data_IF_557814633308
#
_entry.id   IF_557814633308
#
_cell.length_a   1.000
_cell.length_b   1.000
_cell.length_c   1.000
_cell.angle_alpha   90.00
_cell.angle_beta   90.00
_cell.angle_gamma   90.00
#
_symmetry.space_group_name_H-M   'P 1'
#
loop_
_entity.id
_entity.type
_entity.pdbx_description
1 polymer ?
#
# COMPACT_ATOMS: atom_id res chain seq x y z
N UNK A 1 11.81 -3.01 38.95
CA UNK A 1 11.75 -3.46 37.22
C UNK A 1 11.55 -2.45 36.08
N UNK A 2 12.14 -2.02 35.54
CA UNK A 2 12.10 -1.11 34.48
C UNK A 2 11.50 -1.69 33.19
N UNK A 3 10.27 -1.04 32.74
CA UNK A 3 10.02 -1.30 31.54
C UNK A 3 10.97 -0.53 30.30
N UNK A 4 11.73 -1.58 29.53
CA UNK A 4 12.26 -1.18 28.44
C UNK A 4 11.33 -0.94 27.26
N UNK A 5 10.98 0.18 26.79
CA UNK A 5 10.53 -0.18 25.52
C UNK A 5 11.44 0.21 24.56
N UNK A 6 11.22 -0.71 23.46
CA UNK A 6 11.81 -1.31 21.96
C UNK A 6 11.19 -0.52 21.58
N UNK A 7 11.49 0.70 20.68
CA UNK A 7 11.25 1.42 19.69
C UNK A 7 11.95 0.57 18.30
N UNK A 8 11.22 0.03 17.85
CA UNK A 8 11.58 -1.01 16.15
C UNK A 8 11.50 0.79 15.62
N UNK A 9 13.01 1.29 14.88
CA UNK A 9 13.19 1.87 14.15
C UNK A 9 13.09 1.26 12.73
N UNK A 10 12.25 0.73 11.90
CA UNK A 10 11.87 0.64 10.65
C UNK A 10 12.10 1.88 9.93
N UNK A 11 12.95 2.15 9.31
CA UNK A 11 13.27 3.66 8.22
C UNK A 11 12.71 3.11 6.79
N UNK A 12 11.03 3.42 6.85
CA UNK A 12 10.59 3.07 5.82
C UNK A 12 10.55 4.71 5.01
N UNK A 13 11.03 5.26 4.24
CA UNK A 13 11.30 6.38 3.05
C UNK A 13 10.06 7.18 3.61
N UNK A 14 10.03 8.95 4.51
CA UNK A 14 9.01 9.48 5.20
C UNK A 14 8.08 9.90 3.31
N UNK A 15 6.76 9.20 3.40
CA UNK A 15 5.58 10.25 3.05
C UNK A 15 4.73 9.07 3.08
N UNK A 16 4.04 8.89 4.59
CA UNK A 16 3.25 8.12 5.10
C UNK A 16 1.99 9.67 5.82
N UNK A 17 0.83 9.86 5.41
CA UNK A 17 0.35 10.45 5.95
C UNK A 17 -0.71 10.13 7.25
N UNK A 18 -0.85 9.79 8.81
CA UNK A 18 -1.74 9.07 9.30
C UNK A 18 -2.83 9.58 9.19
N UNK A 19 -3.72 9.47 8.29
CA UNK A 19 -5.48 9.79 8.43
C UNK A 19 -5.94 8.55 9.08
N UNK A 20 -6.25 8.64 10.53
CA UNK A 20 -7.15 8.16 11.60
C UNK A 20 -8.06 6.88 11.00
N UNK A 21 -8.38 5.88 10.72
CA UNK A 21 -8.64 4.83 10.75
C UNK A 21 -9.64 4.86 12.08
N UNK A 22 -10.42 5.74 12.20
CA UNK A 22 -11.70 5.12 13.63
C UNK A 22 -12.73 4.87 13.04
N UNK A 23 -12.85 3.52 12.63
CA UNK A 23 -13.76 2.43 12.55
C UNK A 23 -13.78 2.24 13.58
N UNK A 24 -15.23 1.85 14.46
CA UNK A 24 -15.92 1.20 15.68
C UNK A 24 -16.09 -0.32 14.60
N UNK A 25 -15.12 -1.06 15.42
CA UNK A 25 -15.01 -2.53 14.91
C UNK A 25 -16.27 -2.62 16.47
N UNK A 26 -17.42 -2.40 16.31
CA UNK A 26 -18.13 -3.14 17.21
C UNK A 26 -18.10 -4.86 16.89
N UNK A 27 -17.74 -5.39 18.14
CA UNK A 27 -17.72 -7.20 18.20
C UNK A 27 -17.15 -7.94 17.19
N UNK A 28 -16.26 -8.34 17.93
CA UNK A 28 -15.66 -9.99 17.85
C UNK A 28 -14.83 -10.58 17.45
N UNK A 29 -13.88 -9.65 16.66
CA UNK A 29 -12.77 -10.01 15.73
C UNK A 29 -11.06 -9.73 15.92
N UNK A 30 -10.83 -9.88 17.16
CA UNK A 30 -10.11 -9.96 18.08
C UNK A 30 -9.16 -11.08 18.62
N UNK A 31 -9.54 -12.16 18.01
CA UNK A 31 -8.74 -13.68 18.59
C UNK A 31 -8.15 -14.16 17.33
N UNK A 32 -7.09 -13.77 16.63
CA UNK A 32 -5.99 -14.25 15.61
C UNK A 32 -5.05 -13.70 15.16
N UNK A 33 -4.14 -12.74 16.28
CA UNK A 33 -3.08 -12.62 16.01
C UNK A 33 -2.22 -12.86 17.01
N UNK A 34 -2.01 -14.13 17.02
CA UNK A 34 -0.22 -14.58 17.23
C UNK A 34 0.27 -16.08 17.08
N UNK A 35 0.99 -16.24 15.98
CA UNK A 35 1.69 -17.24 15.65
C UNK A 35 1.76 -17.54 14.05
N UNK A 36 3.16 -16.55 13.73
CA UNK A 36 3.55 -16.91 12.37
C UNK A 36 5.40 -17.16 13.06
N UNK A 37 5.42 -18.05 12.88
CA UNK A 37 7.04 -18.32 12.76
C UNK A 37 8.42 -17.58 11.38
N UNK A 38 8.98 -16.99 12.57
CA UNK A 38 10.46 -16.19 11.19
C UNK A 38 11.64 -17.58 10.90
N UNK A 39 11.24 -17.85 9.71
CA UNK A 39 12.29 -18.53 9.25
C UNK A 39 12.19 -18.87 7.54
N UNK A 40 13.26 -18.31 7.03
CA UNK A 40 13.88 -18.16 5.49
C UNK A 40 13.51 -16.83 4.67
N UNK A 41 13.38 -15.52 5.05
CA UNK A 41 13.92 -14.81 4.51
C UNK A 41 15.22 -15.21 3.60
N UNK A 42 15.93 -15.25 2.93
CA UNK A 42 17.31 -15.43 2.32
C UNK A 42 17.72 -14.48 1.27
N UNK A 43 17.76 -13.00 1.71
CA UNK A 43 18.06 -12.00 1.11
C UNK A 43 19.35 -12.33 0.47
N UNK A 44 19.85 -12.86 -0.60
CA UNK A 44 21.27 -12.60 -1.25
C UNK A 44 21.61 -11.35 -1.61
N UNK A 45 21.93 -10.01 -1.15
CA UNK A 45 22.77 -8.93 -0.52
C UNK A 45 23.46 -9.17 -1.43
N UNK A 46 23.28 -8.84 -3.21
CA UNK A 46 24.36 -8.64 -4.06
C UNK A 46 24.74 -7.40 -3.50
N UNK A 47 26.17 -7.20 -2.98
CA UNK A 47 27.35 -6.16 -3.02
C UNK A 47 27.34 -5.58 -3.76
N UNK A 48 26.75 -4.11 -4.96
CA UNK A 48 27.58 -3.73 -6.12
C UNK A 48 28.59 -2.87 -5.48
N UNK A 49 30.13 -2.88 -5.34
CA UNK A 49 30.88 -2.04 -4.73
C UNK A 49 31.12 -1.06 -5.91
N UNK A 50 30.65 0.35 -5.13
CA UNK A 50 30.71 2.12 -5.86
C UNK A 50 31.88 2.23 -4.92
N UNK A 51 33.17 2.11 -5.25
CA UNK A 51 34.11 2.96 -4.82
C UNK A 51 34.24 4.34 -4.94
N UNK A 52 34.09 4.92 -3.39
CA UNK A 52 34.52 6.79 -3.40
C UNK A 52 35.74 6.95 -2.78
N UNK A 53 36.12 7.87 -3.87
CA UNK A 53 37.83 8.45 -3.12
C UNK A 53 38.01 8.65 -2.05
N UNK A 54 39.20 8.28 -1.12
CA UNK A 54 40.27 9.11 -1.16
C UNK A 54 40.46 10.67 -0.59
N UNK A 55 40.82 10.78 0.86
CA UNK A 55 40.88 11.91 1.33
C UNK A 55 41.05 11.73 2.47
N UNK A 56 42.20 11.33 3.32
CA UNK A 56 43.07 12.13 3.81
C UNK A 56 42.92 13.16 4.91
N UNK A 57 42.84 12.65 6.05
CA UNK A 57 42.63 13.49 7.30
C UNK A 57 43.60 12.83 8.27
N UNK A 58 44.75 12.67 9.35
CA UNK A 58 44.95 12.45 10.65
C UNK A 58 45.38 13.47 11.21
N UNK A 59 46.12 13.02 12.60
CA UNK A 59 45.34 12.75 13.87
C UNK A 59 44.98 14.08 15.13
N UNK A 60 44.30 13.32 15.80
CA UNK A 60 44.45 14.17 17.61
C UNK A 60 43.84 13.20 18.44
N UNK A 61 44.61 11.64 19.40
CA UNK A 61 45.78 12.10 19.96
C UNK A 61 45.04 12.85 21.24
N UNK A 62 43.84 12.18 21.97
CA UNK A 62 44.20 12.20 23.81
C UNK A 62 44.05 10.77 24.12
N UNK A 63 45.98 11.09 25.05
CA UNK A 63 45.64 9.72 25.34
C UNK A 63 44.42 9.31 26.88
N UNK A 64 44.84 7.92 27.40
CA UNK A 64 44.00 7.31 28.48
C UNK A 64 45.44 6.72 29.30
N UNK A 65 45.61 6.65 30.14
CA UNK A 65 46.63 6.11 30.96
C UNK A 65 46.30 4.40 31.47
N UNK A 66 47.17 4.00 31.40
CA UNK A 66 47.51 2.39 32.15
C UNK A 66 47.28 2.44 33.54
N UNK A 67 45.94 2.15 34.11
CA UNK A 67 45.94 1.84 35.70
C UNK A 67 45.79 0.21 35.75
N UNK A 68 46.93 -0.19 36.31
CA UNK A 68 47.46 -1.26 37.27
C UNK A 68 46.50 -3.12 37.26
N UNK A 69 47.02 -3.43 37.10
CA UNK A 69 47.23 -5.23 37.12
C UNK A 69 46.98 -5.29 38.71
N UNK A 70 45.99 -5.67 39.15
CA UNK A 70 45.59 -6.22 40.44
C UNK A 70 45.67 -7.76 40.09
N UNK A 71 46.96 -8.63 40.04
CA UNK A 71 47.05 -10.37 40.36
C UNK A 71 46.26 -10.20 41.48
N UNK A 72 45.50 -10.91 41.93
CA UNK A 72 44.81 -11.72 42.47
C UNK A 72 44.63 -13.43 42.79
N UNK A 73 45.77 -14.00 43.50
CA UNK A 73 45.71 -15.09 42.91
C UNK A 73 44.67 -15.64 44.46
N UNK A 74 44.00 -16.10 43.92
CA UNK A 74 42.48 -17.02 44.66
C UNK A 74 42.70 -18.34 44.99
N UNK A 75 43.24 -19.03 46.15
CA UNK A 75 43.52 -20.51 46.13
C UNK A 75 42.67 -21.59 45.37
N UNK A 76 43.44 -22.39 45.05
CA UNK A 76 43.16 -23.11 44.08
C UNK A 76 42.50 -24.42 45.61
N UNK A 77 40.91 -24.50 45.58
CA UNK A 77 39.99 -25.29 46.49
C UNK A 77 39.77 -26.22 46.20
N UNK A 78 40.37 -27.66 46.43
CA UNK A 78 40.16 -28.88 46.06
C UNK A 78 38.92 -29.30 46.41
N UNK A 79 37.43 -29.04 45.43
CA UNK A 79 36.11 -29.95 45.76
C UNK A 79 36.27 -31.53 46.77
N UNK A 80 35.71 -31.41 47.86
CA UNK A 80 35.70 -32.71 48.85
C UNK A 80 33.87 -32.36 48.92
N UNK A 81 33.15 -32.36 48.48
CA UNK A 81 31.62 -32.70 48.41
C UNK A 81 31.07 -33.22 47.47
N UNK A 82 30.51 -34.80 48.37
CA UNK A 82 29.90 -35.73 47.40
C UNK A 82 28.87 -35.36 46.67
N UNK A 83 28.02 -34.34 46.99
CA UNK A 83 26.55 -33.19 46.65
C UNK A 83 26.64 -32.77 45.27
N UNK A 84 27.75 -32.28 45.19
CA UNK A 84 28.23 -31.63 43.26
C UNK A 84 27.84 -32.58 42.31
N UNK A 85 28.32 -33.84 42.75
CA UNK A 85 28.64 -34.71 41.37
C UNK A 85 26.75 -35.28 41.40
N UNK A 86 26.10 -35.21 42.78
CA UNK A 86 24.16 -35.14 42.31
C UNK A 86 23.71 -34.36 41.54
N UNK A 87 24.38 -33.37 41.83
CA UNK A 87 23.81 -31.81 41.15
C UNK A 87 24.28 -31.91 39.82
N UNK A 88 25.18 -32.10 38.93
CA UNK A 88 26.12 -32.15 38.20
C UNK A 88 25.19 -33.37 37.28
N UNK A 89 24.49 -34.36 37.84
CA UNK A 89 23.91 -35.14 37.54
C UNK A 89 22.25 -34.72 36.73
N UNK A 90 22.04 -34.28 38.07
CA UNK A 90 20.45 -33.98 37.91
C UNK A 90 20.14 -32.34 36.58
N UNK A 91 21.23 -31.50 36.80
CA UNK A 91 21.28 -31.07 35.48
C UNK A 91 21.82 -31.50 34.44
N UNK A 92 22.49 -32.12 33.95
CA UNK A 92 22.25 -32.98 33.01
C UNK A 92 21.17 -33.48 32.51
N UNK A 93 20.19 -34.47 33.28
CA UNK A 93 18.94 -34.58 32.82
C UNK A 93 17.98 -33.63 32.78
N UNK A 94 18.02 -32.68 33.39
CA UNK A 94 17.11 -30.90 33.06
C UNK A 94 17.11 -30.64 31.74
N UNK A 95 18.52 -30.86 31.17
CA UNK A 95 18.82 -30.16 30.42
C UNK A 95 18.43 -30.96 28.72
N UNK A 96 18.39 -32.21 29.19
CA UNK A 96 17.87 -33.65 28.06
C UNK A 96 16.42 -33.62 28.32
N UNK A 97 15.55 -33.34 29.09
CA UNK A 97 13.90 -33.09 29.03
C UNK A 97 13.83 -31.93 28.39
N UNK A 98 14.69 -30.85 28.32
CA UNK A 98 14.31 -29.13 27.72
C UNK A 98 14.33 -29.16 26.45
N UNK A 99 15.53 -30.27 25.81
CA UNK A 99 16.15 -30.39 24.49
C UNK A 99 14.59 -31.26 24.01
N UNK A 100 14.43 -32.36 25.20
CA UNK A 100 13.30 -33.23 24.21
C UNK A 100 11.71 -32.79 24.38
N UNK A 101 11.51 -31.43 24.96
CA UNK A 101 10.24 -30.84 24.96
C UNK A 101 10.27 -29.97 23.58
N UNK A 102 11.27 -28.92 24.32
CA UNK A 102 11.30 -28.16 22.49
C UNK A 102 11.29 -28.91 21.15
N UNK A 103 12.21 -30.06 20.97
CA UNK A 103 11.97 -30.94 19.50
C UNK A 103 10.69 -31.24 19.36
N UNK A 104 9.58 -31.64 20.38
CA UNK A 104 8.35 -32.38 20.50
C UNK A 104 7.29 -30.81 20.26
N UNK A 105 7.56 -29.61 20.57
CA UNK A 105 7.09 -28.60 19.85
C UNK A 105 6.82 -28.46 18.65
N UNK A 106 8.14 -28.58 18.33
CA UNK A 106 8.76 -27.98 16.44
C UNK A 106 8.11 -28.64 15.81
N UNK A 107 7.83 -30.05 16.09
CA UNK A 107 7.07 -31.55 15.59
C UNK A 107 5.87 -31.00 15.36
N UNK A 108 4.96 -30.15 16.42
CA UNK A 108 3.67 -30.30 16.58
C UNK A 108 3.66 -28.69 15.83
N UNK A 109 4.16 -27.87 15.71
CA UNK A 109 3.88 -26.77 15.03
C UNK A 109 3.86 -26.78 13.53
N UNK A 110 5.00 -27.54 12.59
CA UNK A 110 5.30 -28.38 11.94
C UNK A 110 4.17 -29.29 11.25
N UNK A 111 3.43 -30.14 12.13
CA UNK A 111 2.08 -30.69 12.00
C UNK A 111 1.10 -29.41 11.71
N UNK A 112 0.69 -28.79 12.57
CA UNK A 112 -0.13 -27.98 12.57
C UNK A 112 0.10 -27.44 11.78
N UNK A 113 0.83 -26.47 10.90
CA UNK A 113 1.02 -25.98 9.94
C UNK A 113 0.63 -26.93 8.53
N UNK A 114 1.16 -27.85 8.06
CA UNK A 114 0.99 -28.71 7.21
C UNK A 114 -0.60 -29.15 7.35
N UNK A 115 -1.62 -29.39 8.19
CA UNK A 115 -2.67 -29.57 8.89
C UNK A 115 -3.98 -28.55 8.20
N UNK A 116 -3.33 -27.17 8.30
CA UNK A 116 -4.05 -26.08 8.26
C UNK A 116 -3.86 -25.72 6.27
N UNK A 117 -2.37 -26.00 5.96
CA UNK A 117 -2.72 -25.74 4.24
C UNK A 117 -3.26 -26.85 3.71
N UNK A 118 -3.12 -28.27 4.13
CA UNK A 118 -4.54 -29.34 3.67
C UNK A 118 -5.88 -28.99 4.34
N UNK A 119 -6.26 -28.37 4.93
CA UNK A 119 -7.64 -28.19 5.23
C UNK A 119 -8.08 -26.76 4.65
N UNK A 120 -7.51 -25.79 4.23
CA UNK A 120 -8.08 -25.02 3.58
C UNK A 120 -8.32 -25.33 1.81
N UNK A 121 -7.92 -26.57 1.44
CA UNK A 121 -8.22 -27.10 -0.16
C UNK A 121 -9.27 -27.96 -0.22
N UNK A 122 -9.84 -28.18 1.25
CA UNK A 122 -11.26 -29.15 1.26
C UNK A 122 -12.62 -28.36 1.78
N UNK A 123 -12.93 -27.24 1.33
CA UNK A 123 -14.31 -26.48 1.79
C UNK A 123 -14.32 -25.33 0.57
N UNK A 124 -14.83 -25.72 -0.20
CA UNK A 124 -16.23 -25.05 -1.11
C UNK A 124 -16.14 -23.58 -0.90
N UNK A 125 -15.55 -23.01 -1.82
CA UNK A 125 -16.13 -22.29 -3.08
C UNK A 125 -14.71 -22.50 -4.35
N UNK A 126 -14.97 -23.49 -5.29
CA UNK A 126 -14.59 -23.33 -6.81
C UNK A 126 -15.06 -22.09 -7.13
N UNK A 127 -14.72 -21.05 -7.47
CA UNK A 127 -14.40 -20.06 -7.94
C UNK A 127 -13.15 -20.79 -9.33
N UNK A 128 -13.57 -21.55 -9.98
CA UNK A 128 -12.79 -21.73 -11.47
C UNK A 128 -11.99 -20.75 -11.41
N UNK A 129 -10.79 -20.91 -11.60
CA UNK A 129 -9.58 -19.40 -12.63
C UNK A 129 -10.94 -19.62 -13.85
N UNK A 130 -11.48 -18.78 -13.69
CA UNK A 130 -12.25 -18.52 -15.19
C UNK A 130 -11.27 -17.71 -16.12
N UNK A 131 -10.97 -18.52 -17.31
CA UNK A 131 -10.49 -18.16 -18.17
C UNK A 131 -11.15 -16.48 -18.41
N UNK A 132 -10.33 -15.66 -17.82
CA UNK A 132 -11.11 -14.42 -18.03
C UNK A 132 -10.75 -13.20 -18.73
N UNK A 133 -11.52 -14.26 -20.05
CA UNK A 133 -10.93 -13.77 -21.71
C UNK A 133 -11.05 -11.99 -21.59
N UNK A 134 -9.67 -11.42 -21.46
CA UNK A 134 -9.72 -9.78 -21.20
C UNK A 134 -10.76 -9.03 -22.15
N UNK A 135 -11.49 -8.13 -21.03
CA UNK A 135 -12.44 -7.50 -21.67
C UNK A 135 -12.01 -6.55 -22.70
N UNK A 136 -12.28 -6.25 -23.89
CA UNK A 136 -12.04 -5.81 -25.11
C UNK A 136 -12.65 -3.79 -24.52
N UNK A 137 -12.13 -3.30 -25.14
CA UNK A 137 -12.52 -1.74 -24.77
C UNK A 137 -13.72 -1.70 -25.78
N UNK A 138 -14.74 -0.95 -24.91
CA UNK A 138 -15.77 -0.63 -25.46
C UNK A 138 -15.59 0.67 -26.91
N UNK A 139 -16.43 0.75 -27.90
CA UNK A 139 -16.00 1.72 -28.84
C UNK A 139 -16.36 3.15 -27.90
N UNK A 140 -15.50 3.58 -28.56
CA UNK A 140 -15.66 5.46 -27.64
C UNK A 140 -14.75 5.51 -26.22
N UNK A 141 -14.78 7.01 -26.00
CA UNK A 141 -14.00 7.84 -24.98
C UNK A 141 -15.06 7.19 -23.94
N UNK A 142 -14.53 7.53 -22.38
CA UNK A 142 -16.00 7.69 -21.11
C UNK A 142 -16.28 8.54 -21.16
N UNK A 143 -16.27 9.53 -21.53
CA UNK A 143 -16.77 11.11 -22.01
C UNK A 143 -17.83 10.98 -23.08
N UNK A 144 -17.73 10.53 -24.33
CA UNK A 144 -18.26 10.49 -25.31
C UNK A 144 -18.85 9.72 -25.68
N UNK A 145 -18.56 8.22 -25.22
CA UNK A 145 -19.21 6.74 -25.83
C UNK A 145 -20.04 6.09 -24.68
N UNK A 146 -19.04 5.98 -23.49
CA UNK A 146 -19.72 4.55 -22.59
C UNK A 146 -20.08 5.67 -20.83
N UNK A 147 -19.92 4.95 -20.11
CA UNK A 147 -20.26 5.39 -18.50
C UNK A 147 -19.05 4.27 -18.11
N UNK A 148 -17.75 4.90 -17.62
CA UNK A 148 -16.94 3.63 -17.24
C UNK A 148 -17.35 2.78 -16.00
N UNK A 149 -17.63 3.21 -15.16
CA UNK A 149 -18.18 2.56 -14.06
C UNK A 149 -19.53 1.56 -14.11
N UNK A 150 -19.63 1.76 -15.22
CA UNK A 150 -20.91 0.56 -16.11
C UNK A 150 -20.39 -0.36 -16.54
N UNK A 151 -19.22 -0.27 -17.64
CA UNK A 151 -18.25 -1.20 -18.15
C UNK A 151 -17.94 -1.83 -17.27
N UNK A 152 -17.49 -1.06 -16.02
CA UNK A 152 -16.33 -1.78 -15.27
C UNK A 152 -17.31 -2.48 -13.87
N UNK A 153 -18.37 -2.69 -14.13
CA UNK A 153 -19.53 -3.49 -13.64
C UNK A 153 -19.69 -3.18 -12.27
N UNK A 154 -19.45 -1.60 -11.80
CA UNK A 154 -19.36 -1.19 -10.48
C UNK A 154 -20.50 -0.34 -10.02
N UNK A 155 -21.50 -0.08 -10.97
CA UNK A 155 -22.59 0.66 -10.81
C UNK A 155 -23.20 0.50 -9.07
N UNK A 156 -23.42 -0.53 -8.86
CA UNK A 156 -23.83 -1.11 -7.75
C UNK A 156 -22.82 -0.49 -6.40
N UNK A 157 -21.86 -0.43 -6.27
CA UNK A 157 -20.52 0.06 -5.71
C UNK A 157 -19.89 0.92 -5.59
N UNK A 158 -20.68 2.07 -5.59
CA UNK A 158 -19.80 3.56 -6.31
C UNK A 158 -18.19 4.05 -5.06
N UNK A 159 -18.82 2.86 -3.87
CA UNK A 159 -17.41 3.37 -2.50
C UNK A 159 -16.47 2.89 -3.36
N UNK A 160 -16.43 1.14 -3.86
CA UNK A 160 -15.44 0.78 -4.38
C UNK A 160 -14.63 1.53 -5.64
N UNK A 161 -15.64 1.96 -6.75
CA UNK A 161 -15.41 2.92 -7.58
C UNK A 161 -14.41 4.00 -7.28
N UNK A 162 -15.16 4.59 -6.58
CA UNK A 162 -14.18 5.68 -6.06
C UNK A 162 -12.75 5.65 -5.01
N UNK A 163 -12.86 4.46 -4.46
CA UNK A 163 -11.41 4.12 -3.97
C UNK A 163 -10.30 3.68 -4.68
N UNK A 164 -10.74 3.31 -5.83
CA UNK A 164 -9.89 3.42 -6.92
C UNK A 164 -9.10 4.49 -7.66
N UNK A 165 -10.05 5.39 -7.88
CA UNK A 165 -10.00 6.32 -8.54
C UNK A 165 -8.77 7.37 -7.92
N UNK A 166 -9.54 6.99 -6.40
CA UNK A 166 -8.46 7.99 -5.59
C UNK A 166 -7.17 7.14 -5.29
N UNK A 167 -6.62 6.22 -5.40
CA UNK A 167 -5.46 5.17 -5.66
C UNK A 167 -4.42 5.47 -6.75
N UNK A 168 -5.33 5.14 -7.58
CA UNK A 168 -4.69 5.62 -9.52
C UNK A 168 -4.75 6.89 -9.10
N UNK A 169 -4.97 8.06 -8.80
CA UNK A 169 -4.99 9.72 -8.52
C UNK A 169 -3.44 9.91 -7.31
N UNK A 170 -3.41 9.33 -6.47
CA UNK A 170 -2.38 9.06 -5.64
C UNK A 170 -1.23 8.43 -6.15
N UNK A 171 -1.40 7.24 -6.65
CA UNK A 171 -0.12 6.57 -7.70
C UNK A 171 0.39 8.07 -8.80
N UNK A 172 -0.58 8.66 -9.28
CA UNK A 172 -0.21 9.78 -10.69
C UNK A 172 0.79 10.67 -9.29
N UNK A 173 0.58 10.62 -8.40
CA UNK A 173 1.41 11.68 -7.95
C UNK A 173 2.58 11.00 -7.00
N UNK A 174 2.65 9.50 -7.01
CA UNK A 174 3.78 9.02 -6.89
C UNK A 174 5.25 8.63 -8.08
N UNK A 175 4.62 8.71 -8.83
CA UNK A 175 5.00 7.98 -10.15
C UNK A 175 5.89 9.87 -10.75
N UNK A 176 5.06 10.82 -10.48
CA UNK A 176 5.49 12.41 -10.72
C UNK A 176 5.20 12.38 -12.34
N UNK A 177 4.32 12.06 -13.01
CA UNK A 177 3.72 11.95 -13.99
C UNK A 177 3.57 13.96 -14.12
N UNK A 178 3.46 14.38 -15.71
CA UNK A 178 3.42 15.61 -15.19
C UNK A 178 2.06 16.13 -16.13
N UNK A 179 1.07 16.52 -15.39
CA UNK A 179 -0.25 17.27 -15.72
C UNK A 179 -0.36 18.11 -16.83
N UNK A 180 0.49 19.06 -17.03
CA UNK A 180 0.09 20.03 -18.00
C UNK A 180 1.03 19.38 -19.45
N UNK A 181 1.34 17.93 -19.34
CA UNK A 181 1.12 16.95 -21.15
C UNK A 181 0.45 16.43 -21.44
N UNK A 182 0.25 16.00 -22.57
CA UNK A 182 -0.73 15.00 -23.15
C UNK A 182 -0.73 13.78 -22.11
N UNK A 183 -1.55 12.94 -22.36
CA UNK A 183 -0.94 11.66 -21.90
C UNK A 183 -0.52 10.98 -22.76
N UNK A 184 -0.69 10.93 -24.30
CA UNK A 184 0.57 10.36 -25.34
C UNK A 184 1.80 10.74 -25.44
N UNK A 185 2.31 12.04 -24.57
CA UNK A 185 3.61 12.51 -24.57
C UNK A 185 4.08 11.92 -23.13
N UNK A 186 3.55 11.41 -22.20
CA UNK A 186 3.94 11.06 -21.32
C UNK A 186 4.63 9.78 -21.21
N UNK A 187 6.45 9.66 -20.57
CA UNK A 187 7.06 8.38 -20.50
C UNK A 187 6.87 7.60 -19.88
N UNK A 188 6.52 6.28 -20.72
CA UNK A 188 5.58 4.80 -20.96
C UNK A 188 6.04 3.90 -19.83
N UNK A 189 7.75 4.47 -19.40
CA UNK A 189 8.31 3.69 -18.37
C UNK A 189 7.18 3.90 -17.35
N UNK A 190 7.19 5.07 -16.62
CA UNK A 190 6.20 5.45 -15.48
C UNK A 190 4.78 5.14 -15.84
N UNK A 191 4.36 5.06 -16.47
CA UNK A 191 2.75 4.76 -16.93
C UNK A 191 2.93 2.89 -16.76
N UNK A 192 4.26 2.54 -17.85
CA UNK A 192 3.56 0.95 -17.60
C UNK A 192 3.94 0.35 -15.62
N UNK A 193 4.77 1.36 -14.77
CA UNK A 193 5.14 1.22 -13.68
C UNK A 193 3.73 1.52 -12.68
N UNK A 194 3.45 2.77 -12.89
CA UNK A 194 1.67 3.32 -12.73
C UNK A 194 0.61 2.12 -12.88
N UNK A 195 0.66 1.20 -13.87
CA UNK A 195 -0.53 0.30 -14.37
C UNK A 195 -0.32 -1.00 -13.34
N UNK A 196 1.26 -1.05 -13.46
CA UNK A 196 1.42 -2.57 -12.79
C UNK A 196 1.37 -2.60 -10.80
N UNK A 197 1.55 -1.19 -10.42
CA UNK A 197 1.20 -1.02 -9.28
C UNK A 197 -0.42 -0.94 -8.48
N UNK A 198 -1.19 -0.76 -9.67
CA UNK A 198 -2.86 -0.07 -9.97
C UNK A 198 -3.40 -1.45 -9.96
N UNK A 199 -2.82 -2.41 -10.73
CA UNK A 199 -3.48 -3.72 -10.51
C UNK A 199 -2.76 -4.83 -9.47
N UNK A 200 -2.02 -4.24 -9.07
CA UNK A 200 -1.61 -5.58 -7.70
C UNK A 200 -2.22 -4.57 -6.55
N UNK A 201 -2.64 -3.70 -6.70
CA UNK A 201 -3.69 -2.97 -5.83
C UNK A 201 -5.06 -3.21 -5.81
N UNK A 202 -5.17 -3.04 -7.00
CA UNK A 202 -7.10 -3.26 -7.77
C UNK A 202 -6.86 -4.70 -8.48
N UNK A 203 -7.30 -5.69 -8.24
CA UNK A 203 -7.27 -6.84 -9.10
C UNK A 203 -8.39 -6.88 -9.73
N UNK A 204 -9.23 -5.95 -9.87
CA UNK A 204 -10.57 -6.03 -10.76
C UNK A 204 -9.93 -5.14 -12.22
N UNK A 205 -8.79 -4.27 -12.07
CA UNK A 205 -8.07 -3.88 -13.30
C UNK A 205 -7.51 -4.84 -14.15
N UNK A 206 -7.26 -5.80 -13.52
CA UNK A 206 -6.27 -6.98 -14.02
C UNK A 206 -7.25 -7.50 -15.08
N UNK A 207 -8.57 -7.46 -14.75
CA UNK A 207 -9.61 -8.13 -15.97
C UNK A 207 -9.45 -7.30 -17.35
N UNK A 208 -8.51 -5.90 -17.44
CA UNK A 208 -9.45 -5.48 -18.93
C UNK A 208 -8.41 -5.72 -19.78
N UNK A 209 -8.29 -5.59 -20.94
CA UNK A 209 -7.20 -6.04 -21.75
C UNK A 209 -6.34 -4.30 -22.13
N UNK A 210 -4.84 -4.95 -21.56
CA UNK A 210 -4.01 -3.60 -22.15
C UNK A 210 -4.76 -2.36 -21.38
N UNK A 211 -4.79 -2.89 -20.07
CA UNK A 211 -5.27 -1.52 -18.94
C UNK A 211 -5.68 -0.18 -19.55
N UNK A 212 -6.83 -0.63 -20.29
CA UNK A 212 -7.99 0.12 -21.18
C UNK A 212 -8.45 1.16 -20.19
N UNK A 213 -9.10 0.25 -18.74
CA UNK A 213 -9.83 1.15 -17.93
C UNK A 213 -9.18 1.94 -16.96
N UNK A 214 -7.61 1.83 -16.82
CA UNK A 214 -6.79 2.22 -15.42
C UNK A 214 -6.59 3.49 -16.90
N UNK A 215 -5.85 3.24 -18.19
CA UNK A 215 -5.96 4.69 -19.12
C UNK A 215 -6.87 5.52 -18.87
N UNK A 216 -8.16 5.15 -19.07
CA UNK A 216 -9.00 5.88 -19.11
C UNK A 216 -9.69 6.87 -17.78
N UNK A 217 -9.21 6.34 -17.08
CA UNK A 217 -8.59 6.96 -15.21
C UNK A 217 -7.64 8.05 -15.46
N UNK A 218 -7.00 7.52 -16.00
CA UNK A 218 -5.54 8.47 -15.84
C UNK A 218 -5.97 9.46 -16.68
N UNK A 219 -6.32 9.42 -17.92
CA UNK A 219 -6.99 10.43 -19.46
C UNK A 219 -7.56 11.36 -18.43
N UNK A 220 -8.92 11.17 -17.34
CA UNK A 220 -9.63 11.59 -16.67
C UNK A 220 -8.97 12.65 -15.94
N UNK A 221 -7.24 12.64 -14.90
CA UNK A 221 -7.07 13.47 -14.42
C UNK A 221 -5.77 14.29 -15.12
N UNK A 222 -4.95 13.70 -15.85
CA UNK A 222 -4.36 14.74 -17.13
C UNK A 222 -5.64 15.41 -17.63
N UNK A 223 -5.69 16.60 -17.59
CA UNK A 223 -6.38 17.69 -18.34
C UNK A 223 -5.26 18.33 -18.82
N UNK A 224 -4.92 18.05 -20.09
CA UNK A 224 -3.83 19.23 -20.47
C UNK A 224 -4.43 20.70 -20.21
N UNK A 225 -3.26 21.41 -19.87
CA UNK A 225 -3.65 22.69 -19.81
C UNK A 225 -4.58 23.47 -21.33
N UNK A 226 -6.29 23.56 -21.43
CA UNK A 226 -6.76 24.23 -22.69
C UNK A 226 -5.97 25.08 -22.67
N UNK A 227 -4.91 25.33 -23.83
CA UNK A 227 -3.71 26.38 -24.28
C UNK A 227 -4.25 27.61 -23.91
N UNK A 228 -3.91 28.17 -22.13
CA UNK A 228 -4.68 29.79 -21.87
C UNK A 228 -3.48 30.37 -23.13
N UNK A 229 -3.09 29.37 -24.44
CA UNK A 229 -3.21 30.60 -25.78
C UNK A 229 -4.81 31.14 -25.62
N UNK A 230 -5.07 32.22 -24.69
CA UNK A 230 -6.09 33.45 -25.45
C UNK A 230 -5.55 33.32 -26.90
N UNK A 231 -6.95 33.25 -27.06
CA UNK A 231 -6.99 33.31 -28.73
C UNK A 231 -6.31 34.43 -29.11
N UNK A 232 -5.19 34.59 -30.10
CA UNK A 232 -4.66 35.32 -30.69
C UNK A 232 -5.64 36.46 -30.98
N UNK A 233 -5.67 37.86 -29.89
CA UNK A 233 -6.97 38.80 -30.08
C UNK A 233 -7.50 38.71 -31.17
N UNK A 234 -8.91 37.90 -31.79
CA UNK A 234 -8.86 37.82 -32.82
C UNK A 234 -9.21 39.47 -33.58
N UNK A 235 -8.48 39.77 -34.86
CA UNK A 235 -8.71 41.08 -34.95
C UNK A 235 -10.01 41.09 -35.69
N UNK A 236 -10.73 42.15 -35.01
CA UNK A 236 -12.15 42.19 -34.96
C UNK A 236 -12.20 43.08 -36.51
N UNK A 237 -12.79 41.88 -37.24
CA UNK A 237 -13.43 41.45 -38.32
C UNK A 237 -14.52 42.43 -38.31
N UNK A 238 -14.66 43.71 -37.82
CA UNK A 238 -15.90 44.82 -37.41
C UNK A 238 -16.84 44.35 -38.87
N UNK A 239 -17.80 43.07 -38.91
CA UNK A 239 -18.60 42.99 -39.85
C UNK A 239 -20.25 42.80 -39.46
N UNK A 240 -20.72 43.79 -39.09
CA UNK A 240 -22.02 44.13 -39.48
C UNK A 240 -23.10 43.05 -38.12
N UNK A 241 -22.80 43.28 -37.09
CA UNK A 241 -23.81 43.11 -36.17
C UNK A 241 -25.34 43.78 -36.68
N UNK A 242 -26.06 41.96 -36.66
CA UNK A 242 -27.37 42.34 -37.29
C UNK A 242 -28.11 43.07 -35.56
N UNK A 243 -28.97 44.20 -35.85
CA UNK A 243 -29.36 44.64 -35.10
C UNK A 243 -30.58 43.51 -34.42
N UNK A 244 -30.32 44.07 -33.12
CA UNK A 244 -31.53 43.15 -32.04
C UNK A 244 -32.78 43.35 -32.06
N UNK A 245 -33.60 42.18 -33.06
CA UNK A 245 -35.03 42.68 -32.94
C UNK A 245 -35.60 42.42 -31.39
N UNK A 246 -36.41 43.61 -30.87
CA UNK A 246 -37.13 44.16 -30.32
C UNK A 246 -37.98 42.78 -30.00
N UNK A 247 -37.44 41.54 -28.68
CA UNK A 247 -38.25 40.69 -28.46
C UNK A 247 -39.87 41.43 -27.51
N UNK A 248 -40.84 41.18 -27.77
CA UNK A 248 -42.10 41.45 -27.31
C UNK A 248 -41.81 41.04 -25.96
N UNK A 249 -42.38 41.72 -24.65
CA UNK A 249 -42.47 40.99 -23.51
C UNK A 249 -43.98 40.94 -23.26
N UNK A 250 -44.06 39.54 -23.37
CA UNK A 250 -45.81 39.08 -22.94
C UNK A 250 -45.41 38.89 -21.62
N UNK A 251 -46.14 40.26 -21.10
CA UNK A 251 -46.50 40.29 -19.63
C UNK A 251 -47.64 39.11 -19.58
N UNK A 252 -47.11 37.77 -18.67
CA UNK A 252 -48.31 36.89 -18.64
C UNK A 252 -48.23 37.26 -16.91
N UNK A 253 -49.33 38.24 -16.49
CA UNK A 253 -49.85 37.73 -15.18
C UNK A 253 -50.87 37.73 -14.95
N UNK A 254 -51.32 36.07 -14.20
CA UNK A 254 -52.67 35.54 -14.03
C UNK A 254 -51.92 35.09 -13.09
N UNK A 255 -52.00 35.57 -12.17
CA UNK A 255 -52.91 34.48 -10.57
C UNK A 255 -53.70 33.67 -11.05
N UNK A 256 -53.70 32.50 -10.32
CA UNK A 256 -54.99 32.23 -9.20
C UNK A 256 -54.21 30.94 -8.33
N UNK A 257 -54.37 31.29 -6.96
CA UNK A 257 -54.96 30.51 -6.25
C UNK A 257 -55.07 29.12 -5.98
N UNK A 258 -54.71 28.26 -5.32
CA UNK A 258 -54.84 26.99 -4.42
C UNK A 258 -53.82 26.54 -3.93
N UNK A 259 -53.74 25.77 -2.79
CA UNK A 259 -55.03 25.68 -1.45
C UNK A 259 -53.85 24.95 -0.37
N UNK A 260 -53.99 25.73 1.01
CA UNK A 260 -53.77 24.86 2.20
C UNK A 260 -54.60 24.16 2.25
N UNK A 261 -54.23 23.34 3.41
CA UNK A 261 -54.82 22.28 3.91
C UNK A 261 -54.50 20.91 3.72
N UNK A 262 -53.88 20.15 4.49
CA UNK A 262 -54.50 19.29 6.08
C UNK A 262 -53.43 19.15 6.49
N UNK A 263 -53.29 19.07 7.97
CA UNK A 263 -52.85 18.35 8.98
C UNK A 263 -53.81 17.49 9.06
N UNK A 264 -53.41 16.22 9.69
CA UNK A 264 -53.96 14.95 10.24
C UNK A 264 -53.11 14.28 10.42
#
# INVERSE_FOLDING_TARGET
>A
MSKSDFTCNIFLGDLYHPRLCEYQCSGTCCLLRDTLPPSKLVIHIMASGKSRGKSKATPANVGNPPLAAGSNQNPTATPQNPVDATILEELAKLKEQLEAEKQAQEAAEWRAAAAAVASSTGSGQQTTPQSCEPIPKPKGSARQGFCLIEVMGLQNDEEQYNTILHDVRDLIHGVKLNWAVDYREQPMQDLGNLFAVACDMHPILANFKNDWATSEIVIGHIKPEENNQAAPPSATNETTRPQPKKRHRVHNEDEVSRNERVEG
#
